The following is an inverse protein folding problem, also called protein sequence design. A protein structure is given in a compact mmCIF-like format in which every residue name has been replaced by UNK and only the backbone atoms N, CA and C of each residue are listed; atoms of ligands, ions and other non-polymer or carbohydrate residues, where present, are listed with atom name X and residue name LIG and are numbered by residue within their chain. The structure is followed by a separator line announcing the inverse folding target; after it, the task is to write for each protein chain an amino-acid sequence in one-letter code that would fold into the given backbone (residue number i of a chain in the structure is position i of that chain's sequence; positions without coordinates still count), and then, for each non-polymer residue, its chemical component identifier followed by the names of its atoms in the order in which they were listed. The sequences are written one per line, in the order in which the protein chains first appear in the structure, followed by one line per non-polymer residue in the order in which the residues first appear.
data_IF_627306834019
#
_entry.id   IF_627306834019
#
_cell.length_a   1.000
_cell.length_b   1.000
_cell.length_c   1.000
_cell.angle_alpha   90.00
_cell.angle_beta   90.00
_cell.angle_gamma   90.00
#
_symmetry.space_group_name_H-M   'P 1'
#
loop_
_entity.id
_entity.type
_entity.pdbx_description
1 polymer ?
#
# COMPACT_ATOMS: atom_id res chain seq x y z
N UNK A 1 2.87 34.86 -20.97
CA UNK A 1 3.63 33.39 -20.61
C UNK A 1 2.23 33.15 -19.90
N UNK A 2 1.97 31.54 -19.82
CA UNK A 2 0.88 30.82 -19.13
C UNK A 2 0.49 30.82 -17.62
N UNK A 3 2.40 30.78 -17.23
CA UNK A 3 2.34 30.90 -15.67
C UNK A 3 2.75 32.55 -15.09
N UNK A 4 2.62 33.39 -15.77
CA UNK A 4 2.23 34.64 -15.32
C UNK A 4 0.62 35.39 -14.75
N UNK A 5 -0.21 34.63 -15.59
CA UNK A 5 -1.65 34.51 -15.10
C UNK A 5 -2.02 33.77 -14.37
N UNK A 6 -1.83 32.69 -13.82
CA UNK A 6 -2.35 31.89 -12.54
C UNK A 6 -1.49 32.59 -11.42
N UNK A 7 -0.50 32.71 -11.28
CA UNK A 7 0.54 32.79 -10.32
C UNK A 7 0.95 34.32 -10.34
N UNK A 8 1.28 34.92 -9.29
CA UNK A 8 2.25 35.97 -9.14
C UNK A 8 3.56 35.66 -8.14
N UNK A 9 5.07 35.93 -8.97
CA UNK A 9 5.73 35.69 -7.87
C UNK A 9 6.60 36.88 -7.36
N UNK A 10 7.23 36.72 -6.52
CA UNK A 10 7.64 37.79 -5.42
C UNK A 10 8.96 37.46 -4.92
N UNK A 11 9.99 37.57 -5.27
CA UNK A 11 10.90 37.04 -4.48
C UNK A 11 11.42 38.25 -3.07
N UNK A 12 11.77 37.31 -2.17
CA UNK A 12 11.77 38.09 -0.96
C UNK A 12 13.43 37.19 -0.25
N UNK A 13 13.64 38.10 0.52
CA UNK A 13 15.18 37.83 1.03
C UNK A 13 14.88 37.84 2.66
N UNK A 14 15.48 36.54 3.30
CA UNK A 14 15.19 36.61 4.37
C UNK A 14 16.34 36.58 5.38
N UNK A 15 16.15 36.74 6.45
CA UNK A 15 17.79 36.81 7.45
C UNK A 15 17.36 37.82 8.28
N UNK A 16 18.54 37.90 9.02
CA UNK A 16 18.65 39.23 9.74
C UNK A 16 19.38 40.18 9.19
N UNK A 17 18.82 41.79 9.24
CA UNK A 17 19.57 42.66 8.70
C UNK A 17 20.19 44.38 9.85
N UNK A 18 21.30 44.05 9.69
CA UNK A 18 21.88 45.41 10.81
C UNK A 18 22.62 46.35 10.47
N UNK A 19 22.11 47.21 10.56
CA UNK A 19 23.28 48.96 10.02
C UNK A 19 22.90 49.32 9.11
N UNK A 20 23.20 50.69 8.70
CA UNK A 20 22.55 51.31 7.76
C UNK A 20 23.22 50.80 6.39
N UNK A 21 23.88 50.19 6.23
CA UNK A 21 24.37 49.63 4.72
C UNK A 21 23.97 48.20 5.00
N UNK A 22 23.21 47.79 5.15
CA UNK A 22 22.73 46.61 4.94
C UNK A 22 22.94 46.10 3.30
N UNK A 23 23.67 45.23 3.15
CA UNK A 23 24.25 44.74 1.97
C UNK A 23 23.49 43.18 1.76
N UNK A 24 23.14 42.44 0.73
CA UNK A 24 23.11 40.93 0.66
C UNK A 24 24.07 40.01 1.26
N UNK A 25 23.93 39.36 1.91
CA UNK A 25 25.50 38.36 2.47
C UNK A 25 24.71 37.06 1.76
N UNK A 26 25.50 36.06 1.18
CA UNK A 26 24.94 35.22 0.88
C UNK A 26 24.79 33.58 2.32
N UNK A 27 25.69 33.86 3.58
CA UNK A 27 26.21 33.39 4.49
C UNK A 27 24.95 33.55 5.41
N UNK A 28 24.33 34.84 5.50
CA UNK A 28 22.97 34.83 6.46
C UNK A 28 21.60 35.08 5.61
N UNK A 29 21.41 35.77 4.41
CA UNK A 29 20.33 35.97 3.70
C UNK A 29 20.31 35.11 2.88
N UNK A 30 18.75 34.03 2.42
CA UNK A 30 18.29 33.42 1.77
C UNK A 30 17.40 34.28 0.74
N UNK A 31 17.37 34.01 -0.06
CA UNK A 31 16.52 34.47 -0.87
C UNK A 31 15.72 33.33 -1.50
N UNK A 32 14.05 33.68 -1.07
CA UNK A 32 13.30 32.56 -1.50
C UNK A 32 12.16 33.41 -2.17
N UNK A 33 11.98 32.54 -3.26
CA UNK A 33 10.30 32.92 -4.08
C UNK A 33 9.12 32.45 -3.18
N UNK A 34 8.30 33.37 -2.98
CA UNK A 34 6.89 33.66 -2.68
C UNK A 34 6.07 33.51 -3.86
N UNK A 35 5.13 32.28 -3.99
CA UNK A 35 4.37 31.83 -4.98
C UNK A 35 2.55 32.24 -4.61
N UNK A 36 2.26 33.35 -4.87
CA UNK A 36 0.96 33.63 -4.72
C UNK A 36 -0.37 33.48 -5.99
N UNK A 37 -1.37 32.66 -5.75
CA UNK A 37 -2.11 32.29 -6.28
C UNK A 37 -3.19 33.53 -7.06
N UNK A 38 -3.16 34.02 -8.51
CA UNK A 38 -3.77 35.35 -8.62
C UNK A 38 -5.10 35.24 -8.21
N UNK A 39 -5.97 36.17 -8.38
CA UNK A 39 -7.08 36.10 -7.78
C UNK A 39 -8.23 35.49 -8.59
N UNK A 40 -7.86 35.27 -10.04
CA UNK A 40 -8.84 34.44 -10.83
C UNK A 40 -8.45 32.89 -10.50
N UNK A 41 -7.26 32.53 -10.37
CA UNK A 41 -7.21 30.88 -9.63
C UNK A 41 -7.61 31.21 -8.33
N UNK A 42 -7.82 31.78 -7.33
CA UNK A 42 -8.39 32.03 -5.85
C UNK A 42 -9.92 31.89 -6.74
N UNK A 43 -10.63 32.16 -6.89
CA UNK A 43 -11.76 32.18 -7.19
C UNK A 43 -12.12 30.50 -8.23
N UNK A 44 -11.74 30.29 -8.91
CA UNK A 44 -11.69 29.20 -9.60
C UNK A 44 -11.54 28.02 -8.91
N UNK A 45 -10.40 28.35 -7.49
CA UNK A 45 -9.99 27.22 -6.53
C UNK A 45 -11.43 27.16 -5.37
N UNK A 46 -12.10 28.32 -5.44
CA UNK A 46 -13.32 28.59 -4.24
C UNK A 46 -14.27 27.56 -4.93
N UNK A 47 -14.19 27.75 -5.97
CA UNK A 47 -15.24 27.12 -7.25
C UNK A 47 -15.59 25.44 -7.43
N UNK A 48 -14.37 24.65 -7.08
CA UNK A 48 -13.79 23.46 -6.87
C UNK A 48 -14.33 22.84 -5.93
N UNK A 49 -15.45 21.65 -6.47
CA UNK A 49 -15.89 20.77 -5.40
C UNK A 49 -14.82 19.90 -5.36
N UNK A 50 -14.71 19.68 -4.03
CA UNK A 50 -13.68 18.84 -3.22
C UNK A 50 -14.31 17.21 -3.12
N UNK A 51 -14.76 16.45 -3.91
CA UNK A 51 -15.03 15.33 -3.19
C UNK A 51 -14.19 14.47 -2.60
N UNK A 52 -14.36 14.37 -1.68
CA UNK A 52 -13.92 13.22 -0.49
C UNK A 52 -14.18 12.03 -0.74
N UNK A 53 -13.65 10.84 -1.61
CA UNK A 53 -13.77 9.55 -2.10
C UNK A 53 -13.61 8.30 -0.54
N UNK A 54 -13.63 9.48 0.30
CA UNK A 54 -13.33 8.03 1.65
C UNK A 54 -11.89 9.20 1.87
N UNK A 55 -11.96 8.27 3.32
CA UNK A 55 -10.33 9.11 3.82
C UNK A 55 -9.62 7.98 3.72
N UNK A 56 -8.11 7.90 3.01
CA UNK A 56 -7.01 6.96 2.89
C UNK A 56 -7.12 5.85 4.36
N UNK A 57 -8.21 4.89 3.70
CA UNK A 57 -7.80 4.01 4.74
C UNK A 57 -6.51 3.66 5.60
N UNK A 58 -6.38 3.77 6.62
CA UNK A 58 -5.20 2.67 7.92
C UNK A 58 -5.23 2.08 7.65
N UNK A 59 -6.50 1.46 7.24
CA UNK A 59 -6.26 -0.12 7.59
C UNK A 59 -5.62 -0.92 6.07
N UNK A 60 -4.65 -2.21 7.02
CA UNK A 60 -3.69 -2.87 5.85
C UNK A 60 -4.13 -3.15 4.70
N UNK A 61 -3.42 -3.18 3.67
CA UNK A 61 -3.87 -4.14 2.70
C UNK A 61 -2.92 -4.67 1.46
N UNK A 62 -3.08 -5.79 1.36
CA UNK A 62 -2.75 -7.03 0.22
C UNK A 62 -3.22 -6.06 -0.97
N UNK A 63 -1.91 -5.98 -1.66
CA UNK A 63 -1.61 -5.85 -3.09
C UNK A 63 -1.46 -6.54 -3.99
N UNK A 64 -0.65 -7.73 -3.63
CA UNK A 64 -0.13 -8.84 -4.91
C UNK A 64 -0.05 -10.22 -3.81
N UNK A 65 -0.15 -11.13 -4.66
CA UNK A 65 0.08 -12.57 -4.06
C UNK A 65 1.29 -13.37 -5.51
N UNK A 66 1.79 -13.50 -4.87
CA UNK A 66 2.97 -14.23 -6.29
C UNK A 66 3.61 -15.54 -5.31
N UNK A 67 2.68 -17.03 -6.38
CA UNK A 67 3.64 -17.86 -5.77
C UNK A 67 5.58 -18.36 -6.34
N UNK A 68 5.80 -18.29 -5.12
CA UNK A 68 7.48 -18.28 -5.57
C UNK A 68 8.05 -19.68 -6.02
N UNK A 69 7.17 -20.76 -6.03
CA UNK A 69 7.32 -22.47 -7.01
C UNK A 69 6.93 -21.56 -8.10
N UNK A 70 6.25 -21.12 -8.72
CA UNK A 70 5.61 -20.87 -10.08
C UNK A 70 5.91 -19.69 -10.58
N UNK A 71 6.08 -18.59 -9.53
CA UNK A 71 6.53 -17.34 -10.16
C UNK A 71 5.55 -16.67 -10.75
N UNK A 72 4.46 -16.72 -10.85
CA UNK A 72 2.98 -16.65 -11.54
C UNK A 72 2.39 -15.70 -10.10
N UNK A 73 1.55 -14.65 -10.30
CA UNK A 73 0.76 -13.40 -9.65
C UNK A 73 -0.66 -13.72 -10.21
N UNK A 74 -0.94 -14.51 -10.64
CA UNK A 74 -2.72 -15.12 -11.43
C UNK A 74 -2.97 -15.36 -10.37
N UNK A 75 -3.12 -15.08 -9.19
CA UNK A 75 -4.23 -16.06 -8.72
C UNK A 75 -3.69 -17.77 -7.98
N UNK A 76 -3.09 -17.93 -8.82
CA UNK A 76 -2.93 -19.50 -8.78
C UNK A 76 -1.93 -19.78 -7.45
N UNK A 77 -1.79 -20.60 -6.97
CA UNK A 77 -1.16 -21.14 -5.74
C UNK A 77 -0.66 -22.65 -5.06
N UNK A 78 0.30 -22.92 -4.89
CA UNK A 78 0.81 -24.38 -5.05
C UNK A 78 0.84 -24.89 -3.52
N UNK A 79 -0.09 -25.53 -2.72
CA UNK A 79 0.31 -26.41 -1.55
C UNK A 79 1.33 -26.41 -0.98
N UNK A 80 1.53 -26.27 0.24
CA UNK A 80 3.15 -26.75 0.78
C UNK A 80 4.78 -26.12 0.33
N UNK A 81 4.16 -25.12 -0.70
CA UNK A 81 4.86 -23.83 -1.25
C UNK A 81 4.87 -22.64 -0.72
N UNK A 82 5.71 -22.16 -0.62
CA UNK A 82 5.70 -20.45 -0.05
C UNK A 82 5.29 -19.66 -1.54
N UNK A 83 4.81 -18.68 -0.76
CA UNK A 83 3.85 -17.55 -1.20
C UNK A 83 4.73 -15.78 -0.61
N UNK A 84 4.83 -15.26 -1.33
CA UNK A 84 5.05 -13.71 -1.81
C UNK A 84 3.90 -12.80 -1.33
N UNK A 85 3.02 -12.81 -0.66
CA UNK A 85 2.55 -11.21 -0.18
C UNK A 85 2.63 -10.12 0.01
N UNK A 86 2.59 -9.09 -0.70
CA UNK A 86 3.52 -7.68 -0.98
C UNK A 86 2.17 -7.04 -0.34
N UNK A 87 2.27 -5.95 -0.16
CA UNK A 87 1.10 -5.05 0.91
C UNK A 87 1.40 -3.67 1.46
N UNK A 88 0.63 -3.17 1.90
CA UNK A 88 0.55 -2.23 3.06
C UNK A 88 0.26 -2.23 4.42
N UNK A 89 1.27 -2.10 5.23
CA UNK A 89 0.88 -2.48 6.71
C UNK A 89 -0.05 -4.03 7.15
N UNK A 90 1.18 -4.87 5.96
CA UNK A 90 0.36 -6.39 6.15
C UNK A 90 1.23 -7.37 7.37
N UNK A 91 2.08 -6.59 8.03
CA UNK A 91 3.36 -7.85 9.00
C UNK A 91 2.28 -8.15 10.27
N UNK A 92 2.57 -9.28 10.49
CA UNK A 92 2.36 -10.23 11.48
C UNK A 92 2.68 -9.66 12.69
N UNK A 93 1.89 -8.99 13.45
CA UNK A 93 2.37 -8.80 14.65
C UNK A 93 0.95 -8.60 15.82
N UNK A 94 1.18 -8.77 17.23
CA UNK A 94 -0.04 -8.92 18.06
C UNK A 94 0.48 -10.16 19.27
N UNK A 95 -0.52 -10.35 20.36
CA UNK A 95 -0.31 -11.43 21.31
C UNK A 95 -2.03 -11.75 21.16
N UNK A 96 -3.05 -11.36 20.29
CA UNK A 96 -4.22 -11.84 20.31
C UNK A 96 -3.85 -12.96 19.54
N UNK A 97 -4.81 -14.15 20.00
CA UNK A 97 -4.69 -15.59 19.44
C UNK A 97 -5.14 -15.29 18.26
N UNK A 98 -5.88 -14.59 17.76
CA UNK A 98 -6.73 -14.47 16.55
C UNK A 98 -5.55 -13.87 15.25
N UNK A 99 -4.64 -13.22 15.98
CA UNK A 99 -3.35 -12.80 15.08
C UNK A 99 -2.84 -13.76 14.14
N UNK A 100 -2.42 -13.72 12.68
CA UNK A 100 -2.22 -14.78 12.09
C UNK A 100 -2.61 -14.55 10.53
N UNK A 101 -2.45 -15.64 9.40
CA UNK A 101 -2.43 -15.99 8.22
C UNK A 101 -3.33 -17.00 8.07
N UNK A 102 -4.35 -16.34 7.30
CA UNK A 102 -5.74 -17.35 7.02
C UNK A 102 -6.08 -17.88 5.34
N UNK A 103 -6.42 -19.18 5.02
CA UNK A 103 -6.59 -19.14 3.77
C UNK A 103 -8.24 -19.75 4.34
N UNK A 104 -9.17 -19.16 3.76
CA UNK A 104 -10.99 -19.66 3.78
C UNK A 104 -11.49 -19.78 2.09
N UNK A 105 -11.78 -21.01 2.66
CA UNK A 105 -12.68 -21.70 1.43
C UNK A 105 -13.61 -20.07 1.13
N UNK A 106 -13.95 -20.86 -0.58
CA UNK A 106 -15.34 -19.77 -0.87
C UNK A 106 -16.12 -19.82 -0.50
N UNK A 107 -16.64 -20.70 0.12
CA UNK A 107 -18.26 -20.94 0.71
C UNK A 107 -17.65 -20.54 2.40
N UNK A 108 -16.77 -20.08 2.95
CA UNK A 108 -15.94 -19.79 4.30
C UNK A 108 -16.11 -20.15 5.11
N UNK A 109 -16.74 -21.57 5.01
CA UNK A 109 -16.67 -23.23 6.19
C UNK A 109 -15.57 -23.44 6.72
N UNK A 110 -14.50 -23.63 5.43
CA UNK A 110 -12.91 -24.04 6.33
C UNK A 110 -11.88 -22.79 6.34
N UNK A 111 -11.84 -22.57 7.27
CA UNK A 111 -10.35 -21.77 7.77
C UNK A 111 -9.49 -22.79 8.13
N UNK A 112 -8.50 -22.16 7.49
CA UNK A 112 -6.83 -23.15 7.38
C UNK A 112 -6.06 -21.84 7.93
N UNK A 113 -5.34 -22.19 9.05
CA UNK A 113 -4.33 -21.14 9.84
C UNK A 113 -2.93 -21.27 9.11
N UNK A 114 -2.24 -20.46 8.48
CA UNK A 114 -0.65 -20.59 8.27
C UNK A 114 0.10 -21.20 9.99
N UNK A 115 0.58 -22.23 10.02
CA UNK A 115 1.01 -22.59 11.09
C UNK A 115 2.61 -22.81 11.12
N UNK A 116 3.41 -22.44 10.16
CA UNK A 116 4.47 -22.37 9.90
C UNK A 116 4.96 -21.15 10.26
N UNK A 117 6.62 -21.47 10.77
CA UNK A 117 6.79 -19.80 11.15
C UNK A 117 7.49 -18.98 9.47
N UNK A 118 7.24 -17.54 9.57
CA UNK A 118 7.51 -16.87 8.43
C UNK A 118 8.85 -17.05 8.34
N UNK A 119 9.09 -16.69 6.68
CA UNK A 119 10.33 -16.96 6.19
C UNK A 119 10.95 -14.95 6.38
N UNK A 120 9.73 -14.20 5.82
CA UNK A 120 9.79 -12.96 6.20
C UNK A 120 8.41 -12.29 6.80
N UNK A 121 8.94 -11.75 7.39
CA UNK A 121 7.39 -10.93 8.20
C UNK A 121 7.72 -9.32 8.00
N UNK A 122 7.70 -8.20 7.28
CA UNK A 122 7.73 -7.39 6.86
C UNK A 122 6.56 -6.25 7.40
N UNK A 123 6.28 -4.53 7.57
CA UNK A 123 5.16 -4.02 6.63
C UNK A 123 4.65 -4.01 5.84
N UNK A 124 5.78 -4.16 4.80
CA UNK A 124 4.86 -4.64 3.01
C UNK A 124 4.96 -5.47 2.45
N UNK A 125 6.05 -6.95 2.86
CA UNK A 125 5.98 -7.86 2.46
C UNK A 125 6.49 -9.38 3.42
N UNK A 126 5.38 -9.96 2.80
CA UNK A 126 5.51 -11.51 3.76
C UNK A 126 5.78 -12.80 2.98
N UNK A 127 6.74 -13.55 3.29
CA UNK A 127 6.80 -14.82 2.97
C UNK A 127 6.04 -15.79 3.66
N UNK A 128 5.28 -16.80 3.01
CA UNK A 128 4.61 -17.55 4.17
C UNK A 128 4.73 -19.08 3.40
N UNK A 129 4.36 -19.92 3.99
CA UNK A 129 4.28 -21.24 3.47
C UNK A 129 2.70 -21.47 3.65
N UNK A 130 2.31 -22.05 1.82
CA UNK A 130 0.24 -22.71 2.00
C UNK A 130 0.81 -23.50 2.77
N UNK A 131 -0.58 -23.58 3.31
CA UNK A 131 -0.55 -25.21 3.82
C UNK A 131 -1.06 -26.15 3.32
N UNK A 132 -1.12 -27.65 3.61
CA UNK A 132 -1.91 -28.48 2.69
C UNK A 132 -3.06 -28.27 2.39
N UNK A 133 -3.54 -27.27 1.00
CA UNK A 133 -4.65 -27.12 0.78
C UNK A 133 -5.43 -27.91 -0.08
N UNK A 134 -6.30 -28.53 -0.21
CA UNK A 134 -7.18 -28.78 -0.97
C UNK A 134 -8.08 -28.28 -2.53
N UNK A 135 -8.10 -28.44 -3.93
CA UNK A 135 -8.22 -27.98 -4.91
C UNK A 135 -9.23 -27.22 -4.40
N UNK A 136 -9.12 -25.94 -5.21
CA UNK A 136 -10.51 -25.32 -4.68
C UNK A 136 -10.47 -23.36 -4.89
N UNK A 137 -11.18 -22.80 -4.27
CA UNK A 137 -10.81 -21.39 -4.33
C UNK A 137 -10.79 -20.80 -2.74
N UNK A 138 -9.77 -20.04 -2.66
CA UNK A 138 -9.69 -20.04 -1.15
C UNK A 138 -9.32 -17.72 -0.87
N UNK A 139 -10.06 -17.77 0.03
CA UNK A 139 -9.64 -16.05 0.14
C UNK A 139 -8.26 -16.02 0.95
N UNK A 140 -7.31 -15.20 0.99
CA UNK A 140 -6.22 -15.21 1.74
C UNK A 140 -6.55 -14.10 2.47
N UNK A 141 -6.76 -14.19 4.21
CA UNK A 141 -7.36 -12.84 5.13
C UNK A 141 -5.74 -13.06 6.15
N UNK A 142 -5.16 -12.16 6.66
CA UNK A 142 -4.48 -11.35 7.48
C UNK A 142 -4.88 -10.58 8.65
N UNK A 143 -5.25 -11.83 9.87
CA UNK A 143 -5.37 -10.49 11.31
C UNK A 143 -4.28 -10.03 11.34
N UNK A 144 -4.08 -8.92 12.27
CA UNK A 144 -2.77 -8.35 12.63
C UNK A 144 -3.25 -7.16 13.57
N UNK A 145 -2.50 -7.07 14.81
CA UNK A 145 -2.53 -6.00 15.61
C UNK A 145 -1.22 -4.74 15.49
N UNK A 146 -0.73 -5.39 14.39
CA UNK A 146 0.22 -3.92 13.47
C UNK A 146 -0.29 -2.38 13.11
N UNK A 147 0.03 -1.99 13.60
CA UNK A 147 -0.13 -0.37 13.35
C UNK A 147 1.23 -0.06 12.87
N UNK A 148 0.95 1.37 11.87
CA UNK A 148 2.73 2.53 11.35
C UNK A 148 3.60 2.66 12.15
N UNK A 149 3.75 2.06 13.53
CA UNK A 149 4.81 2.50 14.12
C UNK A 149 5.16 1.13 15.50
N UNK A 150 5.61 1.58 16.48
CA UNK A 150 5.90 0.81 17.72
C UNK A 150 4.71 -0.30 18.52
N UNK A 151 3.85 0.97 18.43
CA UNK A 151 1.99 0.73 19.17
C UNK A 151 1.44 -0.23 18.48
N UNK A 152 0.92 -1.15 19.52
CA UNK A 152 0.18 -2.00 18.47
C UNK A 152 -1.00 -1.81 18.42
N UNK A 153 -1.99 -2.32 17.82
CA UNK A 153 -3.54 -1.72 18.05
C UNK A 153 -4.00 -2.56 19.09
N UNK A 154 -5.02 -2.16 19.56
CA UNK A 154 -6.12 -2.61 20.64
C UNK A 154 -6.65 -3.89 20.46
N UNK A 155 -7.17 -3.65 19.16
CA UNK A 155 -8.11 -4.81 18.86
C UNK A 155 -7.54 -5.37 17.68
N UNK A 156 -7.03 -6.53 16.91
CA UNK A 156 -7.28 -7.11 15.97
C UNK A 156 -7.84 -6.56 14.68
N UNK A 157 -7.25 -6.11 13.65
CA UNK A 157 -7.58 -6.16 12.26
C UNK A 157 -7.65 -7.11 11.27
N UNK A 158 -8.34 -7.49 11.05
CA UNK A 158 -8.80 -8.19 9.46
C UNK A 158 -8.42 -7.22 8.24
N UNK A 159 -7.36 -8.01 7.33
CA UNK A 159 -6.85 -7.14 6.11
C UNK A 159 -7.42 -8.86 5.08
N UNK A 160 -8.20 -8.37 4.28
CA UNK A 160 -8.44 -9.90 3.21
C UNK A 160 -7.89 -9.27 1.64
N UNK A 161 -7.26 -10.44 0.87
CA UNK A 161 -7.05 -10.16 -0.35
C UNK A 161 -8.43 -10.02 -1.32
N UNK A 162 -8.39 -9.55 -2.34
CA UNK A 162 -9.58 -8.82 -2.90
C UNK A 162 -9.89 -9.99 -4.33
N UNK A 163 -8.67 -10.93 -4.85
CA UNK A 163 -8.82 -11.51 -5.69
C UNK A 163 -8.91 -12.76 -5.27
N UNK A 164 -9.46 -13.76 -5.71
CA UNK A 164 -9.69 -15.16 -5.05
C UNK A 164 -8.04 -15.81 -5.45
N UNK A 165 -7.93 -16.75 -4.79
CA UNK A 165 -6.47 -17.85 -4.64
C UNK A 165 -6.68 -19.31 -5.05
N UNK A 166 -6.51 -20.00 -6.23
CA UNK A 166 -7.18 -20.81 -6.93
C UNK A 166 -5.48 -21.81 -6.09
N UNK A 167 -6.13 -23.61 -5.87
CA UNK A 167 -5.10 -23.98 -5.61
C UNK A 167 -5.86 -25.58 -6.51
N UNK A 168 -4.88 -26.18 -7.47
CA UNK A 168 -4.81 -27.27 -8.09
C UNK A 168 -5.49 -26.59 -9.62
N UNK A 169 -5.15 -27.76 -10.64
CA UNK A 169 -6.32 -27.38 -11.86
C UNK A 169 -5.65 -25.83 -12.42
N UNK A 170 -4.71 -25.44 -12.22
CA UNK A 170 -3.83 -24.25 -13.04
C UNK A 170 -3.59 -25.07 -14.24
N UNK A 171 -4.05 -25.31 -15.55
CA UNK A 171 -3.95 -25.32 -16.45
C UNK A 171 -4.28 -24.11 -17.38
N UNK A 172 -3.14 -23.54 -17.66
CA UNK A 172 -2.93 -22.25 -18.37
C UNK A 172 -3.77 -22.95 -19.82
N UNK A 173 -4.67 -22.25 -20.11
CA UNK A 173 -5.37 -22.41 -21.44
C UNK A 173 -4.30 -21.74 -22.06
N UNK A 174 -3.33 -22.42 -22.52
CA UNK A 174 -2.26 -21.85 -23.81
C UNK A 174 -3.41 -21.97 -24.92
N UNK A 175 -4.25 -21.45 -25.04
CA UNK A 175 -4.76 -20.98 -26.59
C UNK A 175 -3.56 -20.74 -27.49
N UNK A 176 -3.10 -21.83 -28.03
CA UNK A 176 -2.19 -21.69 -29.29
C UNK A 176 -3.21 -21.26 -30.40
N UNK A 177 -2.99 -20.24 -31.27
CA UNK A 177 -3.58 -19.67 -32.27
C UNK A 177 -2.77 -20.84 -33.24
N UNK A 178 -4.28 -21.56 -33.91
CA UNK A 178 -3.70 -22.60 -34.85
C UNK A 178 -3.23 -21.51 -36.20
N UNK A 179 -2.19 -22.36 -36.79
CA UNK A 179 -1.56 -22.05 -37.98
C UNK A 179 -2.45 -22.34 -39.45
N UNK A 180 -2.81 -21.72 -40.26
CA UNK A 180 -3.53 -22.09 -41.80
C UNK A 180 -2.74 -21.38 -42.54
#
# INVERSE_FOLDING_TARGET
SLLTEVCQYTPRITGPWGGETAKFDPAIHKLTLDIVPSAEMRDALSKVGVEVLGAKSEVGRIGMVTDTFTGLSNGSITPNEDILIEGDRIRINGADSSVGIFFVSEDGEKVTPVTRRLTQNDPSRIIARVPALTDGKYKLRIVTQFSKGVTLLKSPRTIEYKLPLTVGAGGGDSESPDEI
#
